data_IF_730919772210
#
_entry.id   IF_730919772210
#
_cell.length_a   1.000
_cell.length_b   1.000
_cell.length_c   1.000
_cell.angle_alpha   90.00
_cell.angle_beta   90.00
_cell.angle_gamma   90.00
#
_symmetry.space_group_name_H-M   'P 1'
#
loop_
_entity.id
_entity.type
_entity.pdbx_description
1 polymer ?
#
# COMPACT_ATOMS: atom_id res chain seq x y z
N UNK A 1 8.80 18.77 8.19
CA UNK A 1 7.81 17.79 7.44
C UNK A 1 6.62 18.16 8.02
N UNK A 2 5.37 18.13 7.42
CA UNK A 2 4.40 18.61 8.52
C UNK A 2 3.41 17.31 8.22
N UNK A 3 2.64 17.03 9.76
CA UNK A 3 1.62 15.66 9.33
C UNK A 3 0.13 16.14 10.39
N UNK A 4 -0.70 15.84 9.55
CA UNK A 4 -2.16 15.98 8.95
C UNK A 4 -2.79 14.38 9.49
N UNK A 5 -3.65 14.63 10.88
CA UNK A 5 -3.75 13.10 11.11
C UNK A 5 -5.40 13.48 10.63
N UNK A 6 -6.23 12.59 9.54
CA UNK A 6 -7.48 13.14 9.28
C UNK A 6 -8.30 11.26 9.10
N UNK A 7 -9.42 11.25 9.77
CA UNK A 7 -10.29 10.10 9.86
C UNK A 7 -11.15 9.97 8.84
N UNK A 8 -10.84 9.35 7.82
CA UNK A 8 -11.66 8.95 6.26
C UNK A 8 -11.26 7.92 5.74
N UNK A 9 -12.20 7.68 4.78
CA UNK A 9 -12.07 6.59 3.69
C UNK A 9 -10.97 6.80 2.63
N UNK A 10 -10.24 5.69 2.20
CA UNK A 10 -9.11 5.87 1.06
C UNK A 10 -10.13 6.25 -0.17
N UNK A 11 -11.48 6.13 -0.55
CA UNK A 11 -11.84 6.46 -1.60
C UNK A 11 -12.56 8.01 -1.71
N UNK A 12 -12.55 8.96 -0.83
CA UNK A 12 -12.43 9.91 -0.47
C UNK A 12 -11.22 10.81 -0.52
N UNK A 13 -9.88 10.04 -0.60
CA UNK A 13 -8.75 11.08 -0.85
C UNK A 13 -8.19 11.41 -1.98
N UNK A 14 -8.63 12.36 -2.11
CA UNK A 14 -7.69 13.48 -2.91
C UNK A 14 -6.51 13.77 -2.91
N UNK A 15 -5.43 12.74 -2.39
CA UNK A 15 -3.56 13.25 -1.93
C UNK A 15 -2.69 13.11 -3.24
N UNK A 16 -1.74 13.24 -2.81
CA UNK A 16 -1.22 13.23 -4.34
C UNK A 16 -0.41 11.70 -4.56
N UNK A 17 -0.23 10.37 -3.28
CA UNK A 17 0.22 9.97 -3.33
C UNK A 17 -0.73 8.93 -2.07
N UNK A 18 -0.97 7.61 -2.45
CA UNK A 18 -2.11 6.90 -1.43
C UNK A 18 -0.61 5.69 -0.85
N UNK A 19 -0.11 5.64 0.39
CA UNK A 19 0.73 4.23 0.86
C UNK A 19 -0.15 3.61 1.64
N UNK A 20 -0.46 1.82 0.93
CA UNK A 20 -0.69 0.90 1.63
C UNK A 20 0.37 -0.29 1.72
N UNK A 21 -0.04 -1.11 2.90
CA UNK A 21 0.76 -2.29 2.95
C UNK A 21 0.45 -4.07 2.31
N UNK A 22 0.89 -4.58 2.18
CA UNK A 22 0.85 -5.75 1.44
C UNK A 22 2.31 -7.02 2.58
N UNK A 23 1.00 -7.82 2.95
CA UNK A 23 2.25 -9.47 3.44
C UNK A 23 2.33 -10.17 2.57
N UNK A 24 3.05 -10.92 3.21
CA UNK A 24 3.61 -12.35 2.46
C UNK A 24 2.56 -13.47 2.73
N UNK A 25 2.01 -14.35 1.84
CA UNK A 25 2.02 -14.30 0.30
C UNK A 25 1.44 -13.68 0.16
N UNK A 26 1.86 -12.34 -0.73
CA UNK A 26 0.69 -11.26 -1.69
C UNK A 26 -0.90 -10.96 -0.68
N UNK A 27 -0.75 -10.68 0.65
CA UNK A 27 -1.98 -10.62 1.43
C UNK A 27 -2.23 -8.90 1.58
N UNK A 28 -3.33 -8.60 0.65
CA UNK A 28 -3.47 -7.34 0.82
C UNK A 28 -4.25 -7.01 2.24
N UNK A 29 -3.44 -5.55 2.83
CA UNK A 29 -4.23 -5.52 4.05
C UNK A 29 -5.47 -4.62 3.89
N UNK A 30 -6.49 -4.52 5.23
CA UNK A 30 -7.64 -4.42 4.79
C UNK A 30 -7.83 -3.19 4.08
N UNK A 31 -7.13 -1.99 4.26
CA UNK A 31 -7.35 -0.68 3.41
C UNK A 31 -6.87 -0.85 2.35
N UNK A 32 -5.78 -1.55 1.84
CA UNK A 32 -5.54 -1.98 0.49
C UNK A 32 -6.74 -2.99 -0.16
N UNK A 33 -7.26 -3.67 0.55
CA UNK A 33 -8.23 -4.41 -0.12
C UNK A 33 -9.61 -3.59 -0.54
N UNK A 34 -10.03 -2.68 0.47
CA UNK A 34 -11.05 -1.40 -0.02
C UNK A 34 -10.32 -0.31 -1.35
N UNK A 35 -9.21 -0.60 -1.68
CA UNK A 35 -9.15 0.50 -2.58
C UNK A 35 -8.85 -0.93 -3.69
N UNK A 36 -8.29 -2.10 -3.53
CA UNK A 36 -8.16 -3.16 -4.90
C UNK A 36 -9.70 -3.39 -5.36
N UNK A 37 -10.88 -3.16 -4.51
CA UNK A 37 -12.73 -3.22 -4.70
C UNK A 37 -13.27 -2.36 -5.14
N UNK A 38 -12.37 -0.71 -5.12
CA UNK A 38 -12.43 0.21 -5.90
C UNK A 38 -12.13 0.07 -7.15
N UNK A 39 -11.01 -0.52 -7.10
CA UNK A 39 -9.98 -0.48 -8.21
C UNK A 39 -10.53 -1.56 -9.15
N UNK A 40 -11.81 -2.06 -8.94
CA UNK A 40 -11.96 -3.57 -9.51
C UNK A 40 -11.03 -4.84 -9.84
N UNK A 41 -9.96 -4.93 -9.05
CA UNK A 41 -9.36 -6.11 -8.35
C UNK A 41 -8.17 -5.43 -9.11
N UNK A 42 -7.74 -4.48 -9.70
CA UNK A 42 -6.09 -3.77 -10.34
C UNK A 42 -5.13 -4.47 -9.94
N UNK A 43 -5.34 -4.30 -8.39
CA UNK A 43 -4.03 -4.39 -7.57
C UNK A 43 -3.54 -5.99 -7.37
N UNK A 44 -5.31 -6.79 -7.09
CA UNK A 44 -5.19 -8.15 -6.74
C UNK A 44 -4.23 -9.10 -8.04
N UNK A 45 -4.83 -8.08 -9.27
CA UNK A 45 -4.57 -8.83 -10.27
C UNK A 45 -2.57 -9.03 -10.74
N UNK A 46 -2.02 -7.31 -10.34
CA UNK A 46 -0.94 -7.12 -10.11
C UNK A 46 -0.21 -7.88 -9.39
N UNK A 47 -0.50 -8.57 -8.24
CA UNK A 47 0.03 -9.24 -6.94
C UNK A 47 0.27 -11.14 -7.61
N UNK A 48 -1.27 -10.95 -8.44
CA UNK A 48 -1.31 -12.48 -8.72
C UNK A 48 -0.02 -12.75 -9.97
N UNK A 49 0.76 -11.69 -10.69
CA UNK A 49 1.54 -11.74 -11.33
C UNK A 49 2.63 -11.73 -11.07
N UNK A 50 3.04 -11.32 -9.66
CA UNK A 50 4.27 -11.46 -9.00
C UNK A 50 4.96 -10.42 -8.86
N UNK A 51 4.75 -9.18 -9.31
CA UNK A 51 5.13 -7.64 -9.16
C UNK A 51 5.58 -7.33 -7.67
N UNK A 52 4.64 -8.04 -6.73
CA UNK A 52 5.11 -7.50 -5.59
C UNK A 52 4.87 -9.03 -4.67
N UNK A 53 5.52 -9.46 -3.56
CA UNK A 53 5.00 -10.73 -2.67
C UNK A 53 4.87 -10.30 -1.37
N UNK A 54 5.10 -9.34 -1.29
CA UNK A 54 5.20 -8.47 0.22
C UNK A 54 6.00 -8.58 0.99
N UNK A 55 7.44 -9.16 0.65
CA UNK A 55 8.51 -9.49 1.38
C UNK A 55 8.62 -7.98 2.01
N UNK A 56 9.01 -7.90 3.75
CA UNK A 56 9.86 -6.21 4.27
C UNK A 56 10.79 -6.06 3.05
N UNK A 57 10.58 -4.46 3.26
CA UNK A 57 11.40 -3.16 1.72
C UNK A 57 10.99 -3.59 0.94
N UNK A 58 10.33 -4.74 -0.06
CA UNK A 58 9.67 -4.29 -1.33
C UNK A 58 8.54 -3.58 -1.32
N UNK A 59 9.14 -2.45 -2.66
CA UNK A 59 7.93 -1.51 -2.85
C UNK A 59 7.29 -1.44 -4.22
N UNK A 60 6.27 -1.34 -4.58
CA UNK A 60 5.91 -1.02 -6.02
C UNK A 60 4.96 0.14 -5.72
N UNK A 61 5.42 0.92 -7.06
CA UNK A 61 4.44 2.22 -7.40
C UNK A 61 3.70 2.63 -8.76
N UNK A 62 2.56 2.61 -7.92
CA UNK A 62 1.48 2.35 -9.08
C UNK A 62 0.89 3.58 -9.44
N UNK A 63 0.92 3.77 -10.98
CA UNK A 63 -0.17 5.08 -11.67
C UNK A 63 -1.17 4.99 -12.00
N UNK A 64 -1.52 5.87 -11.88
CA UNK A 64 -2.94 6.25 -12.61
C UNK A 64 -4.07 4.64 -12.70
N UNK A 65 -4.24 3.86 -11.37
CA UNK A 65 -4.68 3.11 -10.78
C UNK A 65 -6.07 3.29 -10.97
N UNK A 66 -7.00 2.30 -11.77
CA UNK A 66 -8.52 3.05 -11.94
C UNK A 66 -9.44 3.05 -11.25
N UNK A 67 -10.47 3.65 -11.09
CA UNK A 67 -11.76 3.82 -10.46
C UNK A 67 -10.82 4.62 -8.89
N UNK A 68 -9.70 5.04 -8.59
CA UNK A 68 -9.17 5.53 -7.23
C UNK A 68 -9.11 7.21 -7.99
N UNK A 69 -9.04 7.77 -6.73
CA UNK A 69 -9.07 9.47 -7.18
C UNK A 69 -7.44 9.94 -7.01
N UNK A 70 -6.59 9.15 -6.43
CA UNK A 70 -5.42 9.32 -5.96
C UNK A 70 -4.68 9.09 -7.17
N UNK A 71 -3.57 9.84 -7.80
CA UNK A 71 -2.82 9.82 -8.80
C UNK A 71 -1.95 8.87 -8.93
N UNK A 72 -1.32 8.30 -7.44
CA UNK A 72 -0.48 7.07 -7.42
C UNK A 72 -0.58 6.72 -6.23
N UNK A 73 -0.19 5.00 -6.21
CA UNK A 73 -0.23 4.16 -4.90
C UNK A 73 0.54 3.51 -4.74
N UNK A 74 1.61 3.69 -3.72
CA UNK A 74 2.73 2.70 -3.16
C UNK A 74 2.39 1.54 -2.47
N UNK A 75 2.27 0.44 -2.71
CA UNK A 75 2.37 -0.43 -1.70
C UNK A 75 4.07 -0.81 -1.64
N UNK A 76 3.54 -1.51 -0.22
CA UNK A 76 5.09 -1.61 0.58
C UNK A 76 4.66 -3.13 0.73
N UNK A 77 6.00 -3.64 0.59
CA UNK A 77 6.14 -5.04 1.74
C UNK A 77 6.30 -5.26 3.06
N UNK A 78 5.42 -5.69 4.17
CA UNK A 78 5.57 -5.36 5.01
C UNK A 78 6.31 -7.18 5.56
N UNK A 79 6.30 -7.64 5.11
CA UNK A 79 6.72 -9.30 5.57
C UNK A 79 5.34 -10.36 5.77
N UNK A 80 5.86 -10.97 6.29
CA UNK A 80 4.68 -12.20 7.24
C UNK A 80 4.00 -11.00 8.34
N UNK A 81 2.45 -11.34 8.46
CA UNK A 81 1.50 -10.44 9.02
C UNK A 81 2.02 -10.33 10.91
N UNK A 82 2.62 -11.85 10.79
CA UNK A 82 2.47 -12.42 12.36
C UNK A 82 4.07 -11.80 12.78
N UNK A 83 4.59 -11.20 12.04
CA UNK A 83 6.23 -10.97 12.26
C UNK A 83 6.57 -9.39 12.61
N UNK A 84 5.42 -8.75 12.18
CA UNK A 84 5.41 -6.92 12.28
C UNK A 84 5.80 -6.67 13.24
N UNK A 85 6.72 -6.63 13.88
CA UNK A 85 7.51 -6.11 15.21
C UNK A 85 7.86 -4.36 14.84
N UNK A 86 7.55 -3.67 16.35
CA UNK A 86 8.03 -2.41 16.48
C UNK A 86 9.35 -2.06 15.41
N UNK A 87 10.21 -2.54 15.52
CA UNK A 87 11.52 -2.56 14.57
C UNK A 87 11.00 -2.72 12.79
N UNK A 88 10.37 -3.58 12.77
CA UNK A 88 10.32 -3.57 11.36
C UNK A 88 9.21 -2.79 10.50
N UNK A 89 8.57 -2.48 11.66
CA UNK A 89 7.78 -1.22 11.28
C UNK A 89 7.86 0.13 11.04
N UNK A 90 8.99 0.40 11.96
CA UNK A 90 10.11 1.74 11.84
C UNK A 90 10.65 1.61 10.70
N UNK A 91 11.18 0.20 10.19
CA UNK A 91 12.01 0.03 8.61
C UNK A 91 10.67 0.54 7.82
N UNK A 92 9.55 -0.41 7.42
CA UNK A 92 8.90 -0.12 6.52
C UNK A 92 8.05 1.75 6.32
N UNK A 93 8.06 2.48 7.91
CA UNK A 93 7.59 3.59 7.30
C UNK A 93 8.91 4.60 6.97
N UNK A 94 10.03 4.00 7.07
CA UNK A 94 11.36 4.74 7.14
C UNK A 94 11.30 5.02 5.81
N UNK A 95 10.79 3.55 4.67
CA UNK A 95 10.85 3.26 3.15
C UNK A 95 10.39 4.52 2.55
N UNK A 96 9.27 4.34 2.31
CA UNK A 96 8.03 5.10 1.70
C UNK A 96 8.37 7.22 1.91
N UNK A 97 9.47 7.32 2.41
CA UNK A 97 10.07 8.61 2.11
C UNK A 97 10.22 9.02 0.91
N UNK A 98 10.25 8.83 -0.48
CA UNK A 98 10.27 9.06 -1.58
C UNK A 98 11.25 10.72 -1.35
N UNK A 99 12.37 10.90 -1.94
CA UNK A 99 12.96 11.65 -1.90
C UNK A 99 12.56 12.36 -3.35
#
# INVERSE_FOLDING_TARGET
MEFSVKSGSPEKQRSACIVVGVFEPRRLSPIAEQLDKISDGYISALLRRGELEGKSGQTLLLHHVPNVLSERILLIGCGKERELDERQYKKVIQKPLIR
#
